data_IF_236905746063
#
_entry.id   IF_236905746063
#
_cell.length_a   1.000
_cell.length_b   1.000
_cell.length_c   1.000
_cell.angle_alpha   90.00
_cell.angle_beta   90.00
_cell.angle_gamma   90.00
#
_symmetry.space_group_name_H-M   'P 1'
#
loop_
_entity.id
_entity.type
_entity.pdbx_description
1 polymer ?
#
# COMPACT_ATOMS: atom_id res chain seq x y z
N UNK A 1 -9.22 -24.58 -13.39
CA UNK A 1 -10.44 -24.84 -12.98
C UNK A 1 -10.81 -24.28 -11.27
N UNK A 2 -11.19 -23.54 -11.25
CA UNK A 2 -11.59 -22.98 -9.27
C UNK A 2 -12.92 -24.16 -9.33
N UNK A 3 -12.51 -24.41 -8.33
CA UNK A 3 -13.66 -25.77 -7.47
C UNK A 3 -15.19 -25.31 -7.72
N UNK A 4 -16.00 -25.41 -7.91
CA UNK A 4 -17.49 -25.65 -7.73
C UNK A 4 -17.88 -25.71 -5.89
N UNK A 5 -17.17 -25.05 -5.24
CA UNK A 5 -17.80 -24.76 -3.79
C UNK A 5 -18.84 -24.65 -3.64
N UNK A 6 -20.20 -25.54 -3.76
CA UNK A 6 -21.66 -25.30 -3.39
C UNK A 6 -21.80 -24.45 -1.86
N UNK A 7 -22.12 -23.19 -2.56
CA UNK A 7 -22.75 -21.77 -1.70
C UNK A 7 -23.01 -22.74 -0.15
N UNK A 8 -22.67 -22.40 0.82
CA UNK A 8 -23.32 -22.97 2.12
C UNK A 8 -24.57 -21.78 2.25
N UNK A 9 -25.65 -22.04 2.74
CA UNK A 9 -26.48 -21.30 2.87
C UNK A 9 -26.22 -20.44 4.07
N UNK A 10 -26.80 -18.92 3.57
CA UNK A 10 -25.67 -17.39 4.08
C UNK A 10 -26.31 -17.94 5.81
N UNK A 11 -25.35 -17.79 6.96
CA UNK A 11 -25.81 -17.39 8.33
C UNK A 11 -26.41 -15.87 7.91
N UNK A 12 -27.13 -15.70 9.09
CA UNK A 12 -28.07 -14.12 9.07
C UNK A 12 -27.04 -13.57 10.02
N UNK A 13 -26.60 -12.76 9.23
CA UNK A 13 -26.16 -11.25 10.00
C UNK A 13 -23.92 -11.20 9.08
N UNK A 14 -24.03 -9.63 8.93
CA UNK A 14 -22.41 -9.45 8.53
C UNK A 14 -21.24 -10.88 8.67
N UNK A 15 -21.01 -11.13 8.05
CA UNK A 15 -19.69 -12.39 8.09
C UNK A 15 -18.26 -11.72 7.68
N UNK A 16 -17.77 -10.83 8.81
CA UNK A 16 -16.61 -10.34 9.29
C UNK A 16 -15.53 -11.60 8.84
N UNK A 17 -15.83 -12.40 9.26
CA UNK A 17 -14.46 -13.52 8.59
C UNK A 17 -14.78 -13.77 7.45
N UNK A 18 -15.57 -13.78 7.02
CA UNK A 18 -15.38 -13.81 5.23
C UNK A 18 -14.44 -13.40 4.59
N UNK A 19 -15.58 -12.10 4.85
CA UNK A 19 -15.11 -10.51 4.20
C UNK A 19 -13.36 -10.38 4.51
N UNK A 20 -13.41 -10.59 5.54
CA UNK A 20 -11.99 -9.80 5.83
C UNK A 20 -10.33 -11.49 5.35
N UNK A 21 -11.18 -12.74 5.55
CA UNK A 21 -10.34 -14.03 4.91
C UNK A 21 -10.31 -13.65 3.37
N UNK A 22 -11.33 -13.15 2.73
CA UNK A 22 -11.55 -13.12 0.93
C UNK A 22 -10.63 -12.17 0.75
N UNK A 23 -10.62 -10.54 1.30
CA UNK A 23 -9.02 -9.57 1.36
C UNK A 23 -8.31 -10.11 1.27
N UNK A 24 -7.43 -11.08 2.51
CA UNK A 24 -6.58 -11.57 2.67
C UNK A 24 -6.03 -12.29 1.49
N UNK A 25 -6.47 -13.11 1.05
CA UNK A 25 -6.32 -13.93 -0.22
C UNK A 25 -6.16 -13.40 -1.51
N UNK A 26 -7.03 -12.16 -1.92
CA UNK A 26 -7.30 -11.39 -2.77
C UNK A 26 -5.80 -10.53 -2.75
N UNK A 27 -5.21 -10.03 -1.58
CA UNK A 27 -3.93 -9.70 -1.23
C UNK A 27 -2.91 -10.49 -2.03
N UNK A 28 -2.70 -11.26 -1.56
CA UNK A 28 -2.18 -12.64 -2.11
C UNK A 28 -1.80 -13.43 -3.43
N UNK A 29 -3.27 -13.53 -3.88
CA UNK A 29 -3.08 -14.22 -5.26
C UNK A 29 -3.19 -12.73 -6.41
N UNK A 30 -3.13 -11.62 -5.81
CA UNK A 30 -2.81 -10.47 -7.14
C UNK A 30 -2.00 -9.49 -6.37
N UNK A 31 -1.43 -9.91 -5.75
CA UNK A 31 -0.07 -9.33 -5.31
C UNK A 31 -0.15 -7.76 -4.52
N UNK A 32 -1.44 -7.64 -4.22
CA UNK A 32 -0.90 -6.32 -3.16
C UNK A 32 0.07 -5.82 -2.52
N UNK A 33 0.74 -5.33 -3.22
CA UNK A 33 2.18 -5.36 -2.15
C UNK A 33 2.90 -3.96 -1.70
N UNK A 34 1.89 -2.81 -2.47
CA UNK A 34 2.95 -1.48 -1.98
C UNK A 34 1.27 -0.60 -1.56
N UNK A 35 1.68 0.27 -0.92
CA UNK A 35 0.68 1.19 -0.57
C UNK A 35 1.41 2.54 -1.13
N UNK A 36 0.30 3.85 -1.81
CA UNK A 36 -0.89 3.87 -2.38
C UNK A 36 -1.22 2.43 -2.64
N UNK A 37 -2.11 1.34 -2.99
CA UNK A 37 -2.63 0.59 -4.06
C UNK A 37 -3.11 1.39 -4.97
N UNK A 38 -3.29 1.10 -6.41
CA UNK A 38 -3.38 1.63 -7.48
C UNK A 38 -4.28 0.40 -7.49
N UNK A 39 -5.83 1.44 -7.55
CA UNK A 39 -7.21 1.01 -7.19
C UNK A 39 -7.67 0.41 -9.22
N UNK A 40 -7.45 1.26 -9.72
CA UNK A 40 -7.70 0.88 -11.37
C UNK A 40 -6.69 0.00 -12.06
N UNK A 41 -5.39 -0.36 -11.51
CA UNK A 41 -4.74 -1.08 -11.84
C UNK A 41 -5.25 -3.16 -11.46
N UNK A 42 -5.74 -2.87 -9.54
CA UNK A 42 -6.08 -3.44 -9.20
C UNK A 42 -7.15 -4.64 -10.22
N UNK A 43 -8.62 -3.54 -10.45
CA UNK A 43 -9.49 -3.86 -10.94
C UNK A 43 -9.04 -4.51 -12.69
N UNK A 44 -8.46 -4.15 -12.97
CA UNK A 44 -7.98 -4.71 -14.63
C UNK A 44 -7.23 -6.16 -14.56
N UNK A 45 -6.21 -6.43 -13.07
CA UNK A 45 -5.87 -7.03 -12.99
C UNK A 45 -6.44 -8.17 -12.56
N UNK A 46 -7.58 -8.12 -11.55
CA UNK A 46 -8.39 -9.17 -11.65
C UNK A 46 -9.28 -9.51 -12.17
N UNK A 47 -9.84 -8.50 -13.34
CA UNK A 47 -10.97 -8.88 -14.48
C UNK A 47 -9.94 -9.71 -15.11
N UNK A 48 -8.66 -9.90 -15.44
CA UNK A 48 -7.77 -10.58 -16.47
C UNK A 48 -7.60 -11.51 -16.33
N UNK A 49 -7.16 -11.60 -14.58
CA UNK A 49 -6.87 -12.86 -13.84
C UNK A 49 -8.37 -14.11 -14.23
N UNK A 50 -9.13 -13.19 -13.65
CA UNK A 50 -10.69 -14.28 -13.47
C UNK A 50 -11.73 -14.26 -15.24
N UNK A 51 -10.91 -13.63 -16.24
CA UNK A 51 -11.90 -13.60 -17.27
C UNK A 51 -13.02 -13.33 -17.17
N UNK A 52 -12.96 -12.08 -16.33
CA UNK A 52 -14.62 -11.46 -16.44
C UNK A 52 -14.18 -10.09 -17.00
N UNK A 53 -15.28 -9.74 -17.70
CA UNK A 53 -15.33 -8.39 -18.16
C UNK A 53 -15.99 -7.09 -17.57
N UNK A 54 -15.23 -6.36 -16.85
CA UNK A 54 -15.51 -5.59 -15.56
C UNK A 54 -14.80 -4.40 -16.52
N UNK A 55 -16.00 -3.16 -16.45
CA UNK A 55 -15.48 -1.91 -17.10
C UNK A 55 -15.76 -0.53 -15.61
N UNK A 56 -15.07 0.55 -15.88
CA UNK A 56 -15.02 1.25 -15.05
C UNK A 56 -15.55 1.97 -15.46
N UNK A 57 -16.57 3.34 -15.46
CA UNK A 57 -17.40 4.03 -15.93
C UNK A 57 -17.77 5.51 -15.05
N UNK A 58 -17.24 6.16 -15.22
CA UNK A 58 -17.62 7.61 -15.27
C UNK A 58 -19.10 8.33 -15.55
N UNK A 59 -19.36 9.14 -14.33
CA UNK A 59 -20.58 9.92 -14.83
C UNK A 59 -20.36 10.79 -15.88
N UNK A 60 -19.46 11.08 -15.94
CA UNK A 60 -19.45 11.70 -17.40
C UNK A 60 -19.03 10.70 -18.22
N UNK A 61 -18.47 9.50 -18.51
CA UNK A 61 -18.77 8.58 -19.43
C UNK A 61 -20.44 8.28 -19.61
N UNK A 62 -21.02 8.17 -18.44
CA UNK A 62 -22.58 7.38 -18.78
C UNK A 62 -23.00 9.31 -19.16
N UNK A 63 -23.19 10.47 -18.49
CA UNK A 63 -23.63 11.46 -19.34
C UNK A 63 -23.89 11.34 -20.95
N UNK A 64 -22.51 11.34 -21.48
CA UNK A 64 -22.07 11.16 -22.60
C UNK A 64 -23.06 10.16 -23.61
N UNK A 65 -22.93 9.13 -22.76
CA UNK A 65 -23.60 7.91 -23.52
C UNK A 65 -25.15 7.62 -23.71
N UNK A 66 -25.61 8.54 -22.44
CA UNK A 66 -27.08 8.29 -22.67
C UNK A 66 -27.55 9.59 -22.71
N UNK A 67 -26.99 10.76 -22.96
CA UNK A 67 -27.14 12.00 -22.79
C UNK A 67 -28.36 12.33 -21.56
N UNK A 68 -28.39 11.77 -20.41
CA UNK A 68 -28.85 12.35 -19.25
C UNK A 68 -27.73 12.87 -18.46
N UNK A 69 -28.10 14.07 -17.77
CA UNK A 69 -27.25 14.74 -17.15
C UNK A 69 -26.77 14.27 -16.31
N UNK A 70 -25.66 14.75 -15.49
CA UNK A 70 -24.92 14.75 -14.17
C UNK A 70 -26.06 14.76 -12.79
N UNK A 71 -26.71 15.58 -12.78
CA UNK A 71 -27.46 15.25 -11.67
C UNK A 71 -28.27 14.18 -11.43
N UNK A 72 -29.28 13.77 -12.42
CA UNK A 72 -29.85 12.86 -13.03
C UNK A 72 -29.37 11.60 -12.31
N UNK A 73 -28.23 11.55 -12.95
CA UNK A 73 -27.35 9.98 -12.93
C UNK A 73 -26.97 9.86 -11.45
N UNK A 74 -26.73 10.89 -10.81
CA UNK A 74 -26.29 10.87 -9.46
C UNK A 74 -27.48 10.74 -8.65
N UNK A 75 -29.01 11.28 -8.69
CA UNK A 75 -29.82 10.71 -7.66
C UNK A 75 -30.25 9.34 -8.59
N UNK A 76 -30.18 9.78 -9.43
CA UNK A 76 -31.38 8.08 -10.52
C UNK A 76 -31.18 6.92 -10.60
N UNK A 77 -29.39 6.80 -10.67
CA UNK A 77 -28.68 5.53 -10.74
C UNK A 77 -27.47 5.51 -9.99
N UNK A 78 -26.90 5.82 -9.60
CA UNK A 78 -25.88 5.77 -8.09
C UNK A 78 -27.00 6.42 -6.88
N UNK A 79 -27.98 6.88 -6.88
CA UNK A 79 -28.98 7.04 -5.30
C UNK A 79 -28.04 7.81 -4.52
N UNK A 80 -27.78 8.66 -5.19
CA UNK A 80 -26.96 9.84 -4.48
C UNK A 80 -25.41 9.57 -3.64
N UNK A 81 -25.29 8.32 -4.04
CA UNK A 81 -23.81 7.76 -3.51
C UNK A 81 -22.63 8.36 -4.23
N UNK A 82 -21.70 7.47 -3.68
CA UNK A 82 -20.28 7.47 -4.68
C UNK A 82 -19.95 6.85 -5.57
N UNK A 83 -20.63 5.95 -5.66
CA UNK A 83 -20.46 4.90 -6.99
C UNK A 83 -21.31 3.94 -6.99
N UNK A 84 -21.85 3.01 -8.05
CA UNK A 84 -22.48 1.59 -8.01
C UNK A 84 -21.72 0.75 -8.75
N UNK A 85 -22.18 -0.69 -8.29
CA UNK A 85 -22.04 -2.36 -9.16
C UNK A 85 -22.89 -2.64 -9.82
N UNK A 86 -22.88 -3.01 -11.08
CA UNK A 86 -23.78 -3.62 -11.74
C UNK A 86 -23.48 -4.72 -12.39
N UNK A 87 -24.15 -5.56 -12.82
CA UNK A 87 -24.13 -6.91 -13.55
C UNK A 87 -24.82 -7.03 -14.44
N UNK A 88 -24.42 -6.91 -16.31
CA UNK A 88 -25.53 -6.82 -17.27
C UNK A 88 -25.76 -8.40 -17.43
N UNK A 89 -26.21 -9.43 -17.09
CA UNK A 89 -26.65 -10.38 -17.82
C UNK A 89 -26.09 -11.08 -19.28
N UNK A 90 -27.04 -9.82 -19.84
CA UNK A 90 -27.08 -9.87 -21.74
C UNK A 90 -25.77 -9.85 -22.32
N UNK A 91 -24.70 -9.04 -21.96
CA UNK A 91 -23.62 -8.73 -22.11
C UNK A 91 -22.37 -9.64 -21.62
N UNK A 92 -22.69 -9.90 -20.20
CA UNK A 92 -22.05 -10.77 -19.17
C UNK A 92 -20.79 -9.86 -18.90
N UNK A 93 -21.30 -8.97 -18.62
CA UNK A 93 -20.16 -7.57 -18.24
C UNK A 93 -20.24 -6.68 -16.86
N UNK A 94 -19.60 -6.82 -16.03
CA UNK A 94 -19.64 -5.98 -14.36
C UNK A 94 -19.59 -4.48 -14.99
N UNK A 95 -20.09 -3.37 -14.74
CA UNK A 95 -19.62 -1.64 -14.88
C UNK A 95 -19.75 -1.57 -13.10
N UNK A 96 -18.73 -0.76 -12.84
CA UNK A 96 -18.38 -0.05 -11.47
C UNK A 96 -18.20 1.18 -11.96
N UNK A 97 -19.66 1.49 -11.72
CA UNK A 97 -19.91 3.36 -11.79
C UNK A 97 -19.36 3.82 -10.23
N UNK A 98 -18.57 5.37 -11.56
CA UNK A 98 -17.72 6.08 -10.19
C UNK A 98 -18.43 7.19 -10.67
N UNK A 99 -18.44 8.52 -9.42
CA UNK A 99 -18.69 9.74 -9.09
C UNK A 99 -17.39 10.09 -9.34
N UNK A 100 -16.74 10.55 -10.46
CA UNK A 100 -15.46 10.80 -10.76
C UNK A 100 -14.90 11.79 -10.26
N UNK A 101 -16.12 13.35 -9.47
CA UNK A 101 -15.87 14.79 -8.86
C UNK A 101 -15.97 14.62 -7.52
N UNK A 102 -16.16 13.37 -6.80
CA UNK A 102 -16.12 12.88 -5.66
C UNK A 102 -14.68 13.55 -5.00
N UNK A 103 -14.95 14.32 -3.96
CA UNK A 103 -13.67 14.63 -2.93
C UNK A 103 -13.70 14.14 -1.29
N UNK A 104 -12.42 14.09 -1.26
CA UNK A 104 -11.00 13.94 -1.80
C UNK A 104 -10.88 12.73 -2.33
N UNK A 105 -10.06 12.80 -3.15
CA UNK A 105 -9.71 11.79 -4.31
C UNK A 105 -9.93 9.87 -3.56
N UNK A 106 -9.26 10.28 -2.24
CA UNK A 106 -9.48 9.14 -1.60
C UNK A 106 -10.66 8.64 -1.31
N UNK A 107 -12.05 9.69 -1.79
CA UNK A 107 -13.06 8.55 -1.51
C UNK A 107 -13.40 7.89 -3.01
N UNK A 108 -12.81 8.56 -3.87
CA UNK A 108 -12.95 7.74 -5.73
C UNK A 108 -12.28 6.15 -5.23
N UNK A 109 -10.71 6.50 -4.77
CA UNK A 109 -10.40 5.29 -4.54
C UNK A 109 -10.93 4.52 -3.22
N UNK A 110 -11.85 4.48 -2.61
CA UNK A 110 -12.91 4.00 -1.72
C UNK A 110 -13.81 3.31 -2.74
N UNK A 111 -14.31 4.17 -2.97
CA UNK A 111 -15.48 3.56 -3.89
C UNK A 111 -15.23 2.45 -4.90
N UNK A 112 -14.18 2.46 -5.74
CA UNK A 112 -14.11 1.53 -7.06
C UNK A 112 -13.50 -0.15 -6.21
N UNK A 113 -12.82 0.42 -4.90
CA UNK A 113 -12.74 -0.94 -4.49
C UNK A 113 -13.93 -1.54 -3.14
N UNK A 114 -14.90 -0.79 -2.99
CA UNK A 114 -15.87 -0.49 -2.11
C UNK A 114 -16.66 -1.82 -3.52
N UNK A 115 -17.03 -0.98 -4.82
CA UNK A 115 -17.69 -1.79 -5.74
C UNK A 115 -17.03 -2.80 -6.08
N UNK A 116 -15.88 -2.96 -6.15
CA UNK A 116 -14.78 -4.05 -6.54
C UNK A 116 -15.41 -5.34 -5.86
N UNK A 117 -15.52 -5.11 -4.35
CA UNK A 117 -16.08 -6.01 -3.28
C UNK A 117 -17.24 -6.55 -3.62
N UNK A 118 -18.31 -5.84 -4.00
CA UNK A 118 -19.44 -6.62 -4.16
C UNK A 118 -19.20 -7.52 -5.68
N UNK A 119 -18.33 -7.30 -6.20
CA UNK A 119 -18.03 -8.26 -7.53
C UNK A 119 -17.34 -9.61 -6.89
N UNK A 120 -16.34 -9.01 -6.52
CA UNK A 120 -15.20 -10.67 -6.20
C UNK A 120 -16.20 -11.53 -4.44
N UNK A 121 -17.05 -10.70 -3.45
CA UNK A 121 -17.80 -11.71 -2.95
C UNK A 121 -18.99 -11.98 -3.32
N UNK A 122 -19.31 -11.74 -4.77
CA UNK A 122 -20.31 -12.55 -5.00
C UNK A 122 -22.04 -12.04 -4.64
N UNK A 123 -21.95 -10.39 -4.36
CA UNK A 123 -22.98 -9.88 -3.83
C UNK A 123 -24.06 -9.17 -5.22
N UNK A 124 -23.95 -9.60 -6.49
CA UNK A 124 -24.15 -9.49 -7.68
C UNK A 124 -24.49 -10.62 -7.96
N UNK A 125 -25.73 -11.24 -8.03
CA UNK A 125 -26.52 -12.57 -7.70
C UNK A 125 -27.51 -12.40 -9.51
N UNK A 126 -27.68 -13.17 -10.13
CA UNK A 126 -28.15 -13.52 -11.83
C UNK A 126 -29.39 -12.59 -11.88
N UNK A 127 -29.94 -11.70 -11.68
CA UNK A 127 -31.27 -11.14 -12.51
C UNK A 127 -31.20 -9.40 -12.67
N UNK A 128 -30.18 -9.02 -13.61
CA UNK A 128 -30.45 -7.55 -13.41
C UNK A 128 -30.26 -6.78 -12.25
N UNK A 129 -28.94 -7.08 -11.51
CA UNK A 129 -29.40 -6.49 -10.34
C UNK A 129 -27.60 -5.45 -10.62
N UNK A 130 -28.34 -4.59 -10.38
CA UNK A 130 -27.82 -3.33 -9.40
C UNK A 130 -28.25 -3.89 -8.01
N UNK A 131 -26.90 -3.81 -7.22
CA UNK A 131 -27.27 -4.12 -5.91
C UNK A 131 -28.65 -4.49 -5.28
N UNK A 132 -28.80 -5.95 -5.24
CA UNK A 132 -29.98 -6.44 -5.22
C UNK A 132 -31.12 -5.72 -3.81
N UNK A 133 -31.23 -4.25 -4.61
CA UNK A 133 -31.78 -3.59 -3.36
C UNK A 133 -33.78 -3.54 -3.35
N UNK A 134 -33.78 -4.54 -4.43
CA UNK A 134 -34.93 -4.76 -5.15
C UNK A 134 -35.65 -5.92 -4.55
N UNK A 135 -34.82 -6.86 -4.27
CA UNK A 135 -35.13 -8.23 -3.82
C UNK A 135 -34.49 -8.49 -2.46
N UNK A 136 -33.46 -7.83 -1.72
CA UNK A 136 -33.02 -7.99 -0.46
C UNK A 136 -33.94 -7.46 0.66
N UNK A 137 -33.80 -7.76 2.04
CA UNK A 137 -34.16 -6.95 2.69
C UNK A 137 -33.30 -6.12 3.19
N UNK A 138 -34.01 -4.88 4.49
CA UNK A 138 -33.04 -3.83 4.60
C UNK A 138 -31.51 -4.22 5.26
N UNK A 139 -31.85 -5.65 5.98
CA UNK A 139 -30.65 -6.23 6.95
C UNK A 139 -29.71 -6.81 6.02
N UNK A 140 -30.26 -7.62 4.94
CA UNK A 140 -29.61 -8.37 4.07
C UNK A 140 -28.56 -7.53 3.16
N UNK A 141 -28.97 -6.30 2.85
CA UNK A 141 -28.29 -5.10 2.09
C UNK A 141 -27.48 -4.31 3.28
N UNK A 142 -27.60 -4.45 4.00
CA UNK A 142 -26.56 -3.55 4.84
C UNK A 142 -25.25 -4.68 5.48
N UNK A 143 -26.01 -6.11 6.01
CA UNK A 143 -25.03 -7.02 5.99
C UNK A 143 -23.55 -6.93 4.62
N UNK A 144 -24.52 -6.98 3.40
CA UNK A 144 -23.74 -7.34 2.33
C UNK A 144 -22.70 -5.35 1.99
N UNK A 145 -23.53 -4.27 2.24
CA UNK A 145 -22.19 -3.16 2.35
C UNK A 145 -21.13 -3.05 3.23
N UNK A 146 -21.64 -3.62 4.53
CA UNK A 146 -20.88 -3.56 5.71
C UNK A 146 -19.27 -4.77 5.37
N UNK A 147 -19.85 -6.01 4.52
CA UNK A 147 -19.07 -6.53 4.32
C UNK A 147 -18.26 -6.53 2.74
N UNK A 148 -18.46 -5.81 2.15
CA UNK A 148 -17.77 -4.74 1.05
C UNK A 148 -16.91 -3.57 1.91
N UNK A 149 -17.67 -3.02 2.73
CA UNK A 149 -16.60 -2.18 3.69
C UNK A 149 -15.44 -2.34 4.48
N UNK A 150 -15.33 -3.92 4.90
CA UNK A 150 -14.40 -5.01 5.43
C UNK A 150 -13.24 -4.87 4.10
N UNK A 151 -13.60 -5.47 3.14
CA UNK A 151 -13.02 -5.75 2.41
C UNK A 151 -11.78 -4.63 1.83
N UNK A 152 -12.72 -3.60 1.51
CA UNK A 152 -12.15 -3.04 0.87
C UNK A 152 -10.77 -1.90 1.89
N UNK A 153 -11.16 -1.45 2.86
CA UNK A 153 -10.70 -1.29 4.25
C UNK A 153 -9.08 -2.00 4.54
N UNK A 154 -9.38 -3.78 4.08
CA UNK A 154 -8.32 -4.67 3.89
C UNK A 154 -7.24 -4.34 2.84
N UNK A 155 -8.12 -4.54 2.14
CA UNK A 155 -6.99 -4.03 0.70
C UNK A 155 -6.40 -2.48 0.97
N UNK A 156 -6.97 -1.74 0.96
CA UNK A 156 -6.30 -0.07 1.08
C UNK A 156 -5.96 0.14 1.70
N UNK A 157 -6.08 -0.04 3.38
CA UNK A 157 -5.08 0.24 4.37
C UNK A 157 -5.01 -1.06 5.36
N UNK A 158 -4.14 -2.72 4.93
CA UNK A 158 -4.19 -3.46 5.07
C UNK A 158 -3.95 -3.38 6.96
N UNK A 159 -4.55 -3.76 8.09
CA UNK A 159 -4.64 -3.45 9.30
C UNK A 159 -2.96 -3.74 9.85
N UNK A 160 -2.88 -5.23 9.26
CA UNK A 160 -1.35 -5.63 9.98
C UNK A 160 -0.37 -5.12 9.44
N UNK A 161 -0.23 -4.85 8.08
CA UNK A 161 0.77 -4.08 7.65
C UNK A 161 0.74 -2.73 8.52
N UNK A 162 -0.60 -1.74 8.63
CA UNK A 162 -0.08 -0.41 8.91
C UNK A 162 0.40 -0.64 10.53
N UNK A 163 -0.27 -1.51 11.23
CA UNK A 163 0.16 -1.47 12.53
C UNK A 163 2.15 -1.93 12.43
N UNK A 164 2.43 -3.09 11.50
CA UNK A 164 3.72 -3.11 11.18
C UNK A 164 4.98 -2.01 11.46
N UNK A 165 3.78 -1.43 10.28
CA UNK A 165 4.58 0.31 10.26
C UNK A 165 4.83 0.98 11.04
N UNK A 166 3.98 1.25 12.17
CA UNK A 166 3.62 1.87 13.01
C UNK A 166 3.27 3.08 13.01
N UNK A 167 2.56 3.22 11.94
CA UNK A 167 1.48 4.18 11.74
C UNK A 167 0.27 4.59 12.53
N UNK A 168 0.08 5.33 13.39
CA UNK A 168 -1.42 5.67 14.31
C UNK A 168 -1.80 6.69 14.50
N UNK A 169 -1.48 7.30 13.51
CA UNK A 169 -2.39 8.42 13.33
C UNK A 169 -3.18 8.59 12.17
N UNK A 170 -4.32 9.38 12.16
CA UNK A 170 -5.29 9.32 11.01
C UNK A 170 -4.51 10.17 9.52
N UNK A 171 -3.52 10.84 9.88
CA UNK A 171 -2.27 11.86 8.89
C UNK A 171 -1.63 10.95 8.06
N UNK A 172 -0.90 10.25 9.21
CA UNK A 172 0.21 8.63 8.45
C UNK A 172 -0.43 8.30 7.66
N UNK A 173 -1.33 7.85 7.67
CA UNK A 173 -2.56 6.23 7.30
C UNK A 173 -3.19 6.79 5.90
N UNK A 174 -3.55 8.47 5.98
CA UNK A 174 -3.92 9.29 4.79
C UNK A 174 -3.23 9.32 3.94
N UNK A 175 -1.76 9.75 4.02
CA UNK A 175 -0.32 9.57 3.68
C UNK A 175 0.03 8.48 2.74
N UNK A 176 -0.08 7.36 3.53
CA UNK A 176 0.65 5.96 3.44
C UNK A 176 -0.44 5.76 2.18
N UNK A 177 -1.57 5.31 2.32
CA UNK A 177 -3.06 4.91 2.20
C UNK A 177 -3.50 5.73 1.12
N UNK A 178 -3.22 6.96 0.73
CA UNK A 178 -3.94 7.36 -0.11
C UNK A 178 -5.20 7.80 0.29
N UNK A 179 -6.18 7.71 1.56
CA UNK A 179 -7.13 7.31 1.88
C UNK A 179 -7.91 8.92 2.45
N UNK A 180 -9.12 9.12 2.49
CA UNK A 180 -9.82 9.91 2.78
C UNK A 180 -10.15 10.21 4.33
N UNK A 181 -10.07 11.39 5.03
CA UNK A 181 -9.48 11.77 6.56
C UNK A 181 -10.69 10.42 7.48
N UNK A 182 -11.73 10.31 6.83
CA UNK A 182 -12.63 9.48 7.53
C UNK A 182 -12.57 8.00 7.50
N UNK A 183 -11.83 7.32 6.22
CA UNK A 183 -11.54 6.10 6.18
C UNK A 183 -10.29 6.13 7.44
N UNK A 184 -9.24 6.97 6.81
CA UNK A 184 -8.08 6.96 8.01
C UNK A 184 -8.37 6.61 9.15
N UNK A 185 -9.64 7.61 9.71
CA UNK A 185 -9.65 7.91 11.08
C UNK A 185 -10.53 6.07 11.87
N UNK A 186 -11.50 5.46 11.17
CA UNK A 186 -11.90 4.17 10.44
C UNK A 186 -10.22 3.38 11.06
N UNK A 187 -9.72 3.32 10.60
CA UNK A 187 -8.36 2.62 10.46
C UNK A 187 -7.47 2.99 12.08
N UNK A 188 -7.25 3.78 12.42
CA UNK A 188 -6.45 4.58 13.30
C UNK A 188 -7.02 3.94 14.31
N UNK A 189 -8.70 3.84 14.44
CA UNK A 189 -9.50 3.42 15.73
C UNK A 189 -9.09 1.76 15.60
N UNK A 190 -9.21 0.97 14.66
CA UNK A 190 -8.84 -0.45 14.29
C UNK A 190 -7.31 -0.33 14.90
N UNK A 191 -6.14 0.05 14.52
CA UNK A 191 -5.02 -0.15 14.83
C UNK A 191 -5.02 -0.06 16.49
N UNK A 192 -5.42 1.07 17.03
CA UNK A 192 -5.53 1.72 18.44
C UNK A 192 -6.13 0.26 19.32
N UNK A 193 -7.14 -0.53 18.73
CA UNK A 193 -7.74 -1.63 19.58
C UNK A 193 -6.80 -2.95 19.04
N UNK A 194 -5.72 -2.59 17.99
CA UNK A 194 -5.33 -4.05 18.19
C UNK A 194 -4.22 -3.54 19.21
N UNK A 195 -3.19 -2.49 19.19
CA UNK A 195 -2.19 -2.25 20.19
C UNK A 195 -2.66 -2.64 21.57
N UNK A 196 -3.98 -2.17 21.74
CA UNK A 196 -4.20 -2.09 23.23
C UNK A 196 -4.94 -3.61 23.54
N UNK A 197 -5.22 -4.54 23.03
CA UNK A 197 -5.82 -5.84 23.05
C UNK A 197 -5.07 -6.45 21.94
N UNK A 198 -4.42 -7.28 22.91
CA UNK A 198 -3.66 -8.27 22.16
C UNK A 198 -4.14 -9.52 21.57
N UNK A 199 -5.42 -9.94 22.11
CA UNK A 199 -6.51 -10.84 21.63
C UNK A 199 -7.09 -10.88 20.34
N UNK A 200 -6.54 -9.18 19.92
CA UNK A 200 -7.59 -9.28 18.75
C UNK A 200 -6.30 -9.66 17.63
N UNK A 201 -5.12 -9.98 18.00
CA UNK A 201 -4.28 -10.29 16.88
C UNK A 201 -4.53 -11.89 16.74
N UNK A 202 -4.37 -12.10 15.55
CA UNK A 202 -4.58 -13.59 15.15
C UNK A 202 -3.90 -13.71 14.00
N UNK A 203 -3.24 -15.12 13.87
CA UNK A 203 -1.89 -15.61 13.00
C UNK A 203 -2.38 -15.35 11.54
N UNK A 204 -3.89 -15.63 11.06
CA UNK A 204 -4.60 -15.12 9.99
C UNK A 204 -3.92 -13.64 9.39
N UNK A 205 -3.44 -12.75 10.24
CA UNK A 205 -2.90 -11.49 10.00
C UNK A 205 -1.80 -11.32 9.40
N UNK A 206 -0.92 -12.41 9.85
CA UNK A 206 0.58 -12.54 9.35
C UNK A 206 0.73 -13.03 8.33
N UNK A 207 -0.23 -13.39 7.67
CA UNK A 207 -0.18 -14.23 6.27
C UNK A 207 0.04 -13.69 4.95
N UNK A 208 -0.44 -12.03 5.05
CA UNK A 208 -0.05 -11.22 4.32
C UNK A 208 1.33 -10.18 3.93
N UNK A 209 2.16 -10.70 5.41
CA UNK A 209 3.24 -9.76 5.45
C UNK A 209 4.60 -10.60 4.51
N UNK A 210 4.62 -12.12 3.87
CA UNK A 210 5.45 -11.89 2.72
C UNK A 210 4.83 -11.44 1.56
N UNK A 211 3.53 -11.00 1.22
CA UNK A 211 3.67 -10.24 -0.20
C UNK A 211 3.95 -9.01 0.22
N UNK A 212 3.94 -7.96 1.72
CA UNK A 212 4.40 -6.65 1.50
C UNK A 212 6.03 -6.86 2.10
N UNK A 213 6.60 -8.14 2.10
CA UNK A 213 7.82 -7.86 2.19
C UNK A 213 9.12 -7.42 1.75
N UNK A 214 9.01 -6.44 0.71
CA UNK A 214 9.53 -5.81 0.15
C UNK A 214 8.93 -4.25 0.91
N UNK A 215 8.19 -3.53 0.81
CA UNK A 215 7.54 -2.71 0.90
C UNK A 215 7.91 -2.59 2.90
N UNK A 216 7.90 -3.49 3.11
CA UNK A 216 8.49 -3.73 4.49
C UNK A 216 9.90 -3.69 5.59
N UNK A 217 10.65 -4.05 4.15
CA UNK A 217 12.48 -3.91 4.26
C UNK A 217 12.43 -2.41 4.64
N UNK A 218 13.78 -2.50 5.49
CA UNK A 218 14.39 -0.96 6.07
C UNK A 218 14.99 -0.91 5.27
N UNK A 219 15.48 -0.11 4.39
CA UNK A 219 16.76 0.87 3.89
C UNK A 219 16.90 2.17 4.59
N UNK A 220 18.28 2.59 3.71
CA UNK A 220 18.44 3.66 3.90
C UNK A 220 18.66 4.73 2.66
N UNK A 221 18.47 5.98 2.95
CA UNK A 221 18.39 6.78 1.43
C UNK A 221 19.31 7.76 1.44
N UNK A 222 20.08 8.57 0.65
CA UNK A 222 20.70 9.69 0.83
C UNK A 222 20.14 10.95 -0.02
N UNK A 223 19.60 11.30 1.32
CA UNK A 223 18.81 12.53 0.64
C UNK A 223 18.05 13.59 1.52
N UNK A 224 17.92 14.93 1.08
CA UNK A 224 17.73 15.71 2.41
C UNK A 224 16.37 15.19 2.96
N UNK A 225 16.43 15.69 4.05
CA UNK A 225 15.10 15.03 5.19
C UNK A 225 13.60 15.79 4.50
N UNK A 226 13.48 17.07 4.13
CA UNK A 226 12.63 17.97 3.61
C UNK A 226 12.03 17.16 2.25
N UNK A 227 12.73 16.23 1.86
CA UNK A 227 12.08 16.11 0.14
C UNK A 227 11.88 14.11 0.27
N UNK A 228 11.60 13.51 1.73
CA UNK A 228 11.39 12.63 1.85
C UNK A 228 9.23 12.50 2.01
N UNK A 229 9.12 11.59 1.71
CA UNK A 229 7.48 11.73 1.40
C UNK A 229 6.76 11.43 2.56
N UNK A 230 7.33 10.41 3.40
CA UNK A 230 6.77 10.26 4.74
C UNK A 230 8.00 10.65 5.97
N UNK A 231 7.89 11.65 6.35
CA UNK A 231 8.65 12.36 7.10
C UNK A 231 8.85 11.95 8.59
N UNK A 232 7.32 11.46 9.20
CA UNK A 232 7.59 10.73 10.80
C UNK A 232 8.19 9.31 10.60
N UNK A 233 8.28 8.44 10.06
CA UNK A 233 8.75 7.59 9.95
C UNK A 233 10.21 7.23 9.60
N UNK A 234 11.04 8.20 9.78
CA UNK A 234 12.48 8.36 9.34
C UNK A 234 13.57 7.98 10.53
N UNK A 235 14.76 7.39 10.81
CA UNK A 235 15.72 7.46 11.68
C UNK A 235 16.93 7.66 11.18
N UNK A 236 17.47 7.98 11.84
CA UNK A 236 19.12 7.73 11.41
C UNK A 236 19.94 6.94 12.50
N UNK A 237 20.53 6.06 11.84
CA UNK A 237 21.71 5.26 12.64
C UNK A 237 22.57 5.74 13.26
N UNK A 238 22.67 5.36 14.63
CA UNK A 238 24.06 5.97 15.11
C UNK A 238 25.37 5.63 14.38
N UNK A 239 26.03 6.56 14.03
CA UNK A 239 27.39 6.48 13.70
C UNK A 239 28.66 5.80 14.78
N UNK A 240 29.35 4.76 13.93
CA UNK A 240 30.20 3.78 14.42
C UNK A 240 31.04 5.23 15.30
N UNK A 241 31.91 5.11 16.26
CA UNK A 241 32.84 6.12 16.88
C UNK A 241 34.11 5.38 15.86
N UNK A 242 35.32 6.70 15.77
CA UNK A 242 36.28 6.72 15.19
C UNK A 242 37.15 6.61 16.33
N UNK A 243 38.21 5.63 16.04
CA UNK A 243 39.24 5.30 16.68
C UNK A 243 40.50 6.59 16.22
N UNK A 244 40.87 7.25 17.44
CA UNK A 244 41.96 8.81 17.26
C UNK A 244 43.44 8.17 16.30
N UNK A 245 43.73 7.02 16.60
CA UNK A 245 44.69 6.43 15.43
C UNK A 245 44.49 5.73 14.86
N UNK A 246 44.83 6.11 13.86
CA UNK A 246 44.40 4.84 12.44
C UNK A 246 44.88 3.22 12.53
N UNK A 247 43.96 3.03 12.03
CA UNK A 247 43.92 1.18 12.24
C UNK A 247 44.91 0.79 11.18
N UNK A 248 46.18 -0.33 11.91
CA UNK A 248 46.96 -0.78 10.29
C UNK A 248 45.82 -1.37 9.76
N UNK A 249 45.72 -1.17 8.48
CA UNK A 249 44.52 -1.51 7.19
C UNK A 249 45.45 -1.72 6.00
N UNK A 250 45.49 -2.94 4.83
CA UNK A 250 46.13 -3.22 3.95
C UNK A 250 45.73 -1.95 2.86
N UNK A 251 46.30 -1.64 1.84
CA UNK A 251 45.70 -0.52 0.66
C UNK A 251 45.69 -1.20 -0.58
N UNK A 252 44.81 -1.39 -1.19
CA UNK A 252 44.78 -1.71 -2.88
C UNK A 252 45.67 -0.85 -3.57
N UNK A 253 46.07 -1.08 -4.58
CA UNK A 253 46.96 -0.81 -5.22
C UNK A 253 46.61 0.67 -6.18
N UNK A 254 45.02 0.75 -6.13
CA UNK A 254 44.18 1.79 -6.38
C UNK A 254 44.08 2.89 -4.89
N UNK A 255 44.47 2.59 -4.43
CA UNK A 255 44.81 3.79 -3.22
C UNK A 255 43.86 3.51 -2.13
N UNK A 256 42.88 2.61 -2.13
CA UNK A 256 42.24 2.18 -1.56
C UNK A 256 42.04 1.58 0.08
N UNK A 257 41.54 1.50 1.05
CA UNK A 257 41.70 1.08 2.14
C UNK A 257 41.35 -0.29 2.07
N UNK A 258 41.07 -1.94 2.14
CA UNK A 258 40.74 -2.83 2.23
C UNK A 258 39.12 -3.00 3.30
N UNK A 259 39.57 -2.23 4.63
CA UNK A 259 38.44 -1.95 5.91
C UNK A 259 38.63 -0.65 6.18
N UNK A 260 37.50 0.22 6.45
CA UNK A 260 37.37 1.17 7.18
C UNK A 260 38.87 1.23 7.75
N UNK A 261 40.01 2.31 8.02
CA UNK A 261 40.97 2.83 8.86
C UNK A 261 40.28 3.23 10.03
N UNK A 262 39.49 4.14 10.30
CA UNK A 262 39.14 4.70 11.59
C UNK A 262 38.03 4.01 12.43
N UNK A 263 36.76 2.45 11.83
CA UNK A 263 36.33 1.82 12.69
C UNK A 263 36.54 0.65 12.61
N UNK A 264 37.45 0.31 11.59
CA UNK A 264 37.62 -1.04 11.51
C UNK A 264 36.15 -1.93 10.26
N UNK A 265 35.30 -1.42 10.04
CA UNK A 265 34.09 -1.88 9.19
C UNK A 265 34.71 -2.19 8.00
N UNK A 266 34.10 -3.32 7.92
CA UNK A 266 34.45 -4.03 6.24
C UNK A 266 33.43 -3.46 5.51
N UNK A 267 33.67 -3.41 4.33
CA UNK A 267 32.99 -2.72 2.91
C UNK A 267 33.37 -3.35 1.82
N UNK A 268 32.32 -3.47 0.59
CA UNK A 268 32.90 -3.67 -0.55
C UNK A 268 33.74 -2.55 -1.14
N UNK A 269 35.33 -3.32 -1.09
CA UNK A 269 36.86 -2.28 -1.85
C UNK A 269 36.49 -1.68 -3.30
N UNK A 270 35.38 -2.46 -4.00
CA UNK A 270 35.27 -2.16 -5.44
C UNK A 270 34.28 -0.94 -5.73
N UNK A 271 33.07 -0.70 -4.71
CA UNK A 271 32.06 -0.34 -4.93
C UNK A 271 31.80 1.25 -3.98
N UNK A 272 32.34 1.11 -2.76
CA UNK A 272 32.35 1.99 -1.88
C UNK A 272 33.70 2.98 -1.75
N UNK A 273 32.90 4.19 -1.57
CA UNK A 273 34.22 5.25 -1.26
C UNK A 273 33.87 5.99 -0.09
N UNK A 274 33.50 5.61 0.83
CA UNK A 274 33.18 6.23 2.35
C UNK A 274 32.63 5.31 3.14
N UNK A 275 33.31 4.96 4.41
CA UNK A 275 32.66 4.04 5.37
C UNK A 275 30.92 4.28 5.77
N UNK A 276 30.28 3.16 5.10
CA UNK A 276 28.75 3.31 5.29
C UNK A 276 28.36 3.54 6.93
N UNK A 277 29.32 3.09 8.16
CA UNK A 277 28.92 3.50 9.39
C UNK A 277 29.74 4.53 10.21
N UNK A 278 30.91 5.33 9.77
CA UNK A 278 31.19 6.53 10.21
C UNK A 278 31.58 7.63 9.21
N UNK A 279 31.53 7.61 8.13
CA UNK A 279 31.06 8.38 7.03
C UNK A 279 32.92 8.93 6.38
N UNK A 280 33.86 8.24 6.83
CA UNK A 280 35.32 8.26 6.83
C UNK A 280 35.67 8.39 5.11
N UNK A 281 36.50 8.59 4.47
CA UNK A 281 37.07 8.09 3.24
C UNK A 281 37.46 6.63 3.17
N UNK A 282 37.15 6.03 2.49
CA UNK A 282 38.33 4.74 2.13
C UNK A 282 39.21 4.67 1.08
N UNK A 283 39.47 5.55 0.73
CA UNK A 283 40.99 6.27 -0.12
C UNK A 283 41.85 6.88 1.13
N UNK A 284 43.26 7.15 0.55
CA UNK A 284 44.26 7.64 1.26
C UNK A 284 43.75 9.70 0.59
N UNK A 285 43.47 9.15 -0.52
CA UNK A 285 43.38 11.11 -0.85
C UNK A 285 41.79 10.95 -1.00
N UNK A 286 41.35 11.91 -0.54
CA UNK A 286 39.42 12.30 -0.34
C UNK A 286 39.36 12.34 -2.04
N UNK A 287 38.05 11.59 -2.54
CA UNK A 287 37.55 11.20 -4.14
C UNK A 287 37.06 12.89 -4.02
N UNK A 288 36.96 12.99 -5.07
CA UNK A 288 35.66 14.10 -5.61
C UNK A 288 34.36 13.61 -5.78
N UNK A 289 33.66 13.93 -4.80
CA UNK A 289 32.40 13.53 -4.44
C UNK A 289 31.49 14.48 -4.37
N UNK A 290 29.82 14.61 -4.62
CA UNK A 290 28.86 15.78 -4.66
C UNK A 290 28.78 15.98 -3.41
N UNK A 291 29.21 17.53 -3.64
CA UNK A 291 28.29 18.23 -1.59
C UNK A 291 27.17 17.94 -1.09
N UNK A 292 26.76 17.39 -2.26
CA UNK A 292 24.79 17.45 -1.58
C UNK A 292 24.45 15.42 -1.92
N UNK A 293 23.09 15.55 -1.12
CA UNK A 293 22.89 14.14 -1.07
C UNK A 293 22.71 13.47 -2.36
N UNK A 294 22.85 12.55 -2.99
CA UNK A 294 23.25 12.00 -4.11
C UNK A 294 21.95 11.12 -4.40
N UNK A 295 20.45 10.59 -3.85
CA UNK A 295 20.07 9.88 -4.02
C UNK A 295 20.30 8.26 -4.00
N UNK A 296 21.62 7.84 -3.46
CA UNK A 296 21.56 6.67 -3.49
C UNK A 296 20.93 5.59 -1.87
N UNK A 297 20.60 4.67 -2.58
CA UNK A 297 19.33 3.65 -1.49
C UNK A 297 20.94 2.46 -0.76
N UNK A 298 20.70 2.80 0.51
CA UNK A 298 22.20 1.98 1.22
C UNK A 298 21.37 0.93 1.86
N UNK A 299 22.35 -0.12 2.64
CA UNK A 299 21.92 -0.55 3.68
C UNK A 299 21.25 -0.08 4.66
N UNK A 300 20.19 -1.08 5.40
CA UNK A 300 19.33 -0.81 6.63
C UNK A 300 20.10 -0.28 8.09
N UNK A 301 21.57 -0.49 8.39
CA UNK A 301 22.45 -0.33 9.18
C UNK A 301 23.54 0.64 8.77
N UNK A 302 23.84 1.20 7.13
CA UNK A 302 24.34 2.30 7.18
C UNK A 302 23.92 3.70 8.01
N UNK A 303 24.69 4.44 8.57
CA UNK A 303 25.02 5.89 8.92
C UNK A 303 25.19 7.14 7.82
N UNK A 304 26.36 6.63 7.16
CA UNK A 304 26.48 7.30 5.94
C UNK A 304 26.32 6.76 4.69
N UNK A 305 26.14 7.69 3.76
CA UNK A 305 26.41 7.19 2.43
C UNK A 305 27.72 6.48 1.67
N UNK A 306 27.79 5.75 1.32
CA UNK A 306 28.83 4.82 1.05
C UNK A 306 29.79 5.54 -0.62
N UNK A 307 28.59 6.13 -1.19
CA UNK A 307 29.15 6.67 -2.46
C UNK A 307 29.81 8.50 -2.65
N UNK A 308 28.74 9.28 -1.79
CA UNK A 308 29.11 10.54 -1.50
C UNK A 308 29.33 11.07 0.04
N UNK A 309 29.24 9.86 0.89
CA UNK A 309 29.59 10.28 2.35
C UNK A 309 28.47 11.27 3.41
N UNK A 310 27.45 11.93 2.33
CA UNK A 310 26.26 12.35 3.07
C UNK A 310 25.68 11.53 4.50
N UNK A 311 24.69 11.97 5.23
CA UNK A 311 24.12 11.33 6.19
C UNK A 311 23.09 10.66 5.83
N UNK A 312 23.09 9.54 5.91
CA UNK A 312 21.69 8.80 5.05
C UNK A 312 20.55 8.79 6.16
N UNK A 313 19.27 8.76 5.61
CA UNK A 313 18.00 8.54 6.90
C UNK A 313 17.16 6.79 6.53
N UNK A 314 17.24 6.03 7.07
CA UNK A 314 17.11 4.88 7.67
C UNK A 314 14.76 4.84 7.74
N UNK A 315 14.57 4.32 6.85
CA UNK A 315 13.24 3.87 6.51
C UNK A 315 12.52 2.90 5.92
N UNK A 316 11.05 2.46 5.95
CA UNK A 316 10.99 1.11 4.83
C UNK A 316 10.92 1.30 3.63
N UNK A 317 11.57 0.72 3.05
CA UNK A 317 11.35 1.13 1.45
C UNK A 317 10.01 1.52 0.53
N UNK A 318 8.90 0.92 1.03
CA UNK A 318 7.82 0.94 0.74
C UNK A 318 7.47 2.61 1.03
N UNK A 319 7.84 2.98 1.91
CA UNK A 319 7.67 4.63 2.48
C UNK A 319 8.74 6.05 1.64
N UNK A 320 9.84 5.34 0.94
CA UNK A 320 10.63 5.88 -0.03
C UNK A 320 9.79 6.37 -1.31
N UNK A 321 8.61 5.96 -2.01
CA UNK A 321 8.64 6.34 -3.26
C UNK A 321 7.16 5.56 -3.44
N UNK A 322 6.82 5.89 -4.39
CA UNK A 322 5.37 5.31 -4.89
C UNK A 322 5.47 4.41 -6.02
N UNK A 323 4.66 3.28 -6.15
CA UNK A 323 5.11 2.48 -6.55
C UNK A 323 5.29 2.15 -8.84
N UNK A 324 5.08 3.35 -8.83
CA UNK A 324 4.89 4.15 -10.14
C UNK A 324 6.36 4.71 -10.74
N UNK A 325 7.72 5.09 -9.44
CA UNK A 325 8.79 5.28 -9.35
C UNK A 325 10.13 4.21 -9.09
N UNK A 326 9.51 3.19 -8.73
CA UNK A 326 10.45 1.88 -9.24
C UNK A 326 10.85 1.48 -10.25
#
# INVERSE_FOLDING_TARGET
MPSKTKRKKRAKGVDYGFATQTARDFIQLYNVDWLPVDVFELVDRYAEATNQNIQIKTIEDLSFETKIDRQSLIDDVIYGEDGLAIFDPDTNTYSIIINEKAEPYGRIRWTVVHELAHIVLGHLSNSKTSIVMWQLTEDEYNDMEQEAHIFAGEILSPKFIIYRIGAHSSAEIQDICGLSIAASDSRENAIFELINDKRKMHDSMLTIIPTFAQFLEFKTICIEKDKMRIKSRITQNTPAEKQLSILKVNITPEGKYERCPYCGNNHNADAANFCKLCGSSLFESQPLTPTTPCGKIGEKDASFCDHCGNIVYKTRFGLLFDKDEL
#
